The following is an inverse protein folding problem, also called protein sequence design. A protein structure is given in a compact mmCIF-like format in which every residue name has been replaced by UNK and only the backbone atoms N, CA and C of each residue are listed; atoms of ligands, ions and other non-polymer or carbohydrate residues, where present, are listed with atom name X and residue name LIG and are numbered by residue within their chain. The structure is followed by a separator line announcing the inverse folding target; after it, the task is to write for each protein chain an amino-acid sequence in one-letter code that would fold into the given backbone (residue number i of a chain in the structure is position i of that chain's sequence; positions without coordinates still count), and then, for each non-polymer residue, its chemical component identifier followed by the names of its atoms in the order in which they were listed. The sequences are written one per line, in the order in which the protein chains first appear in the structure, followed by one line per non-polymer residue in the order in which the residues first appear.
data_IF_933403498766
#
_entry.id   IF_933403498766
#
_cell.length_a   1.000
_cell.length_b   1.000
_cell.length_c   1.000
_cell.angle_alpha   90.00
_cell.angle_beta   90.00
_cell.angle_gamma   90.00
#
_symmetry.space_group_name_H-M   'P 1'
#
loop_
_entity.id
_entity.type
_entity.pdbx_description
1 polymer ?
#
# COMPACT_ATOMS: atom_id res chain seq x y z
N UNK A 1 17.26 -49.82 -28.06
CA UNK A 1 15.85 -48.82 -27.89
C UNK A 1 15.48 -48.90 -26.20
N UNK A 2 15.41 -47.66 -25.99
CA UNK A 2 14.81 -47.16 -24.56
C UNK A 2 15.32 -47.72 -23.65
N UNK A 3 16.37 -47.74 -22.90
CA UNK A 3 16.47 -47.37 -21.71
C UNK A 3 15.98 -46.28 -20.70
N UNK A 4 15.13 -46.26 -19.72
CA UNK A 4 14.59 -45.45 -19.02
C UNK A 4 15.42 -45.27 -17.75
N UNK A 5 16.15 -44.24 -17.57
CA UNK A 5 16.76 -43.66 -15.96
C UNK A 5 15.81 -42.65 -15.71
N UNK A 6 14.93 -43.34 -14.38
CA UNK A 6 14.41 -42.25 -13.59
C UNK A 6 15.07 -41.62 -12.41
N UNK A 7 15.61 -40.65 -12.60
CA UNK A 7 16.47 -40.10 -11.91
C UNK A 7 15.23 -38.85 -10.83
N UNK A 8 14.63 -39.81 -9.69
CA UNK A 8 14.53 -38.93 -8.58
C UNK A 8 15.59 -38.14 -7.82
N UNK A 9 15.46 -36.55 -7.84
CA UNK A 9 16.34 -36.37 -6.85
C UNK A 9 14.75 -35.72 -6.28
N UNK A 10 14.54 -36.13 -4.85
CA UNK A 10 13.83 -35.40 -4.08
C UNK A 10 14.78 -34.77 -3.19
N UNK A 11 14.48 -33.28 -3.34
CA UNK A 11 15.37 -32.34 -2.86
C UNK A 11 14.62 -32.52 -1.17
N UNK A 12 15.32 -33.01 -0.34
CA UNK A 12 15.15 -32.89 1.11
C UNK A 12 15.05 -31.23 1.77
N UNK A 13 14.54 -30.62 1.63
CA UNK A 13 14.59 -29.06 2.21
C UNK A 13 13.85 -29.33 3.70
N UNK A 14 15.36 -29.65 4.40
CA UNK A 14 15.14 -29.62 5.67
C UNK A 14 14.35 -28.64 6.12
N UNK A 15 13.83 -28.38 6.85
CA UNK A 15 12.87 -27.08 7.56
C UNK A 15 13.99 -26.92 9.41
N UNK A 16 15.03 -25.88 8.83
CA UNK A 16 15.22 -25.42 10.16
C UNK A 16 14.25 -24.86 10.77
N UNK A 17 13.55 -25.69 11.59
CA UNK A 17 12.30 -24.95 12.78
C UNK A 17 13.39 -25.07 13.79
N UNK A 18 14.25 -23.81 13.71
CA UNK A 18 15.24 -23.80 15.15
C UNK A 18 13.78 -23.03 16.09
N UNK A 19 13.57 -24.04 17.17
CA UNK A 19 12.52 -23.40 17.76
C UNK A 19 12.93 -21.79 18.81
N UNK A 20 12.13 -21.01 17.91
CA UNK A 20 12.27 -19.51 18.24
C UNK A 20 11.25 -20.04 19.98
N UNK A 21 10.95 -20.42 20.86
CA UNK A 21 10.08 -20.57 21.78
C UNK A 21 10.10 -19.19 22.65
N UNK A 22 9.06 -18.26 22.17
CA UNK A 22 9.09 -16.77 22.85
C UNK A 22 7.79 -17.18 23.90
N UNK A 23 7.76 -16.69 24.79
CA UNK A 23 6.98 -17.14 26.15
C UNK A 23 6.65 -15.71 26.31
N UNK A 24 7.51 -14.72 25.40
CA UNK A 24 7.23 -13.10 26.00
C UNK A 24 7.82 -11.95 24.73
N UNK A 25 6.77 -11.05 24.54
CA UNK A 25 7.28 -10.75 23.51
C UNK A 25 8.44 -9.31 23.65
N UNK A 26 8.50 -9.39 24.89
CA UNK A 26 8.97 -8.24 25.49
C UNK A 26 10.87 -8.67 25.37
N UNK A 27 10.98 -9.67 25.65
CA UNK A 27 12.30 -10.08 25.17
C UNK A 27 12.79 -10.49 24.28
N UNK A 28 11.86 -10.64 23.19
CA UNK A 28 12.22 -10.58 21.61
C UNK A 28 13.11 -9.86 21.19
N UNK A 29 14.16 -10.15 20.86
CA UNK A 29 15.70 -9.14 20.76
C UNK A 29 16.55 -9.99 19.19
N UNK A 30 16.22 -9.51 18.50
CA UNK A 30 17.59 -9.75 17.16
C UNK A 30 18.86 -8.75 17.51
N UNK A 31 20.26 -9.67 17.32
CA UNK A 31 21.06 -9.43 17.10
C UNK A 31 21.96 -8.37 15.51
N UNK A 32 20.45 -8.10 15.32
CA UNK A 32 20.80 -7.63 13.65
C UNK A 32 19.68 -6.09 13.55
N UNK A 33 19.77 -5.14 13.35
CA UNK A 33 19.07 -4.09 12.98
C UNK A 33 18.04 -4.31 12.23
N UNK A 34 16.67 -3.50 12.89
CA UNK A 34 15.46 -3.41 11.67
C UNK A 34 15.46 -1.95 10.72
N UNK A 35 15.62 -2.39 9.45
CA UNK A 35 15.18 -0.82 8.98
C UNK A 35 13.56 -0.99 8.68
N UNK A 36 13.02 0.40 8.59
CA UNK A 36 11.72 0.53 8.80
C UNK A 36 11.07 1.83 7.90
N UNK A 37 10.47 1.95 7.37
CA UNK A 37 10.06 3.18 6.17
C UNK A 37 9.12 4.10 6.71
N UNK A 38 9.19 5.03 7.61
CA UNK A 38 9.03 6.14 7.83
C UNK A 38 8.02 5.75 9.63
N UNK A 39 7.78 6.82 10.30
CA UNK A 39 8.21 6.67 11.94
C UNK A 39 7.00 5.80 12.58
N UNK A 40 5.91 5.89 11.85
CA UNK A 40 4.82 4.95 12.10
C UNK A 40 4.86 3.37 12.13
N UNK A 41 5.39 3.14 11.40
CA UNK A 41 6.44 1.52 11.42
C UNK A 41 7.41 1.28 12.21
N UNK A 42 8.54 2.40 12.75
CA UNK A 42 9.01 1.75 13.83
C UNK A 42 8.54 2.24 15.00
N UNK A 43 7.55 3.66 15.18
CA UNK A 43 6.85 3.79 16.65
C UNK A 43 5.75 1.97 16.68
N UNK A 44 5.42 1.60 16.03
CA UNK A 44 4.51 0.14 15.80
C UNK A 44 5.27 -1.00 16.44
N UNK A 45 6.50 -1.06 15.48
CA UNK A 45 7.48 -2.18 16.05
C UNK A 45 7.90 -1.93 17.28
N UNK A 46 8.85 -0.86 17.82
CA UNK A 46 9.01 -0.59 19.27
C UNK A 46 8.15 -0.82 19.99
N UNK A 47 6.48 -0.43 20.14
CA UNK A 47 5.92 -0.54 21.17
C UNK A 47 5.52 -2.03 21.08
N UNK A 48 4.92 -2.62 20.00
CA UNK A 48 5.28 -4.17 20.35
C UNK A 48 6.29 -5.01 20.68
N UNK A 49 7.37 -5.17 20.44
CA UNK A 49 8.91 -5.56 20.46
C UNK A 49 9.74 -4.21 21.00
N UNK A 50 10.33 -3.95 22.11
CA UNK A 50 11.29 -3.28 22.26
C UNK A 50 12.05 -3.15 22.84
N UNK A 51 12.57 -4.29 22.64
CA UNK A 51 14.11 -4.97 22.72
C UNK A 51 14.58 -5.11 21.02
N UNK A 52 13.90 -4.66 19.63
CA UNK A 52 14.05 -4.48 18.74
C UNK A 52 14.74 -3.39 18.62
N UNK A 53 15.96 -3.24 17.69
CA UNK A 53 16.90 -2.28 17.68
C UNK A 53 16.05 -1.83 16.08
N UNK A 54 15.15 -0.74 16.27
CA UNK A 54 14.52 -0.50 14.39
C UNK A 54 15.46 1.09 14.75
N UNK A 55 15.75 1.07 12.97
CA UNK A 55 16.13 2.05 12.74
C UNK A 55 15.62 2.41 11.57
N UNK A 56 14.78 4.25 11.81
CA UNK A 56 14.49 4.88 10.97
C UNK A 56 15.98 5.77 10.37
N UNK A 57 15.51 6.47 9.23
CA UNK A 57 16.01 7.48 8.89
C UNK A 57 15.36 8.69 8.54
N UNK A 58 15.57 9.87 8.73
CA UNK A 58 14.63 10.88 8.63
C UNK A 58 15.00 11.29 7.27
N UNK A 59 15.41 11.23 6.25
CA UNK A 59 15.72 11.23 5.01
C UNK A 59 15.03 10.03 4.19
N UNK A 60 14.62 9.67 4.72
CA UNK A 60 13.95 7.81 4.08
C UNK A 60 12.44 7.96 3.83
N UNK A 61 12.05 8.48 3.00
CA UNK A 61 10.79 8.76 2.66
C UNK A 61 10.10 7.92 1.27
N UNK A 62 11.11 7.25 1.00
CA UNK A 62 10.50 6.44 -0.20
C UNK A 62 11.56 5.17 0.09
N UNK A 63 11.36 4.03 -0.93
CA UNK A 63 12.29 2.44 -0.89
C UNK A 63 13.86 3.08 -1.57
N UNK A 64 13.91 4.17 -2.44
CA UNK A 64 15.28 4.93 -2.94
C UNK A 64 15.76 5.26 -1.61
N UNK A 65 15.33 6.11 -1.08
CA UNK A 65 16.06 6.95 -0.22
C UNK A 65 16.04 5.87 0.85
N UNK A 66 15.00 4.73 1.25
CA UNK A 66 15.64 4.47 2.52
C UNK A 66 16.77 2.96 1.67
N UNK A 67 17.02 2.62 0.38
CA UNK A 67 17.69 1.76 -0.09
C UNK A 67 19.41 2.38 0.43
N UNK A 68 19.24 3.80 -0.05
CA UNK A 68 20.41 4.49 0.24
C UNK A 68 20.77 4.89 1.61
N UNK A 69 20.08 5.04 2.70
CA UNK A 69 20.50 4.65 3.94
C UNK A 69 21.11 3.21 4.19
N UNK A 70 20.64 2.48 4.24
CA UNK A 70 20.92 0.54 4.23
C UNK A 70 22.42 0.44 3.36
N UNK A 71 22.63 1.01 2.47
CA UNK A 71 24.20 0.89 1.89
C UNK A 71 25.14 1.92 2.53
N UNK A 72 24.60 3.23 3.01
CA UNK A 72 25.47 3.70 3.89
C UNK A 72 25.57 3.41 5.33
N UNK A 73 24.95 2.88 5.44
CA UNK A 73 24.88 1.91 6.94
C UNK A 73 25.66 0.35 7.15
N UNK A 74 25.79 0.02 5.85
CA UNK A 74 26.51 -1.31 5.56
C UNK A 74 28.07 -0.95 5.27
N UNK A 75 28.52 0.24 4.15
CA UNK A 75 29.82 0.33 4.24
C UNK A 75 30.00 0.94 5.52
N UNK A 76 29.60 1.55 6.44
CA UNK A 76 30.29 2.16 7.81
C UNK A 76 30.38 0.81 8.29
N UNK A 77 30.37 -0.39 8.51
CA UNK A 77 30.50 -1.37 9.41
C UNK A 77 31.83 -2.24 8.86
N UNK A 78 32.61 -2.88 9.69
CA UNK A 78 33.63 -3.19 9.95
C UNK A 78 33.95 -4.36 8.74
N UNK A 79 34.47 -4.46 7.95
CA UNK A 79 34.50 -5.75 6.47
C UNK A 79 34.92 -7.07 7.11
N UNK A 80 34.98 -6.83 8.13
CA UNK A 80 35.21 -8.75 8.65
C UNK A 80 33.79 -8.88 9.02
N UNK A 81 32.70 -8.00 9.70
CA UNK A 81 31.39 -8.58 9.31
C UNK A 81 30.64 -8.44 7.95
N UNK A 82 31.07 -9.43 7.21
CA UNK A 82 30.22 -9.90 5.77
C UNK A 82 28.43 -9.38 6.19
N UNK A 83 28.27 -8.39 5.45
CA UNK A 83 26.37 -8.59 5.69
C UNK A 83 25.96 -9.97 5.55
N UNK A 84 24.66 -10.42 6.84
CA UNK A 84 24.15 -11.18 6.07
C UNK A 84 22.91 -10.86 4.80
N UNK A 85 22.41 -11.70 4.34
CA UNK A 85 21.37 -11.56 3.20
C UNK A 85 20.27 -10.72 3.68
N UNK A 86 19.72 -9.64 3.40
CA UNK A 86 18.38 -8.97 4.45
C UNK A 86 17.18 -9.61 3.92
N UNK A 87 16.39 -9.26 4.94
CA UNK A 87 14.96 -10.22 4.93
C UNK A 87 13.87 -8.79 4.43
N UNK A 88 13.48 -8.65 3.10
CA UNK A 88 12.37 -7.72 2.97
C UNK A 88 11.23 -8.60 2.97
N UNK A 89 10.32 -7.89 4.25
CA UNK A 89 9.41 -8.33 4.17
C UNK A 89 8.28 -7.08 3.91
N UNK A 90 7.45 -7.40 3.07
CA UNK A 90 7.04 -6.42 1.87
C UNK A 90 5.49 -6.88 1.89
N UNK A 91 4.90 -6.41 1.44
CA UNK A 91 3.46 -5.88 1.09
C UNK A 91 3.27 -6.79 -0.52
N UNK A 92 2.25 -7.58 -0.82
CA UNK A 92 1.79 -7.89 -2.24
C UNK A 92 2.21 -6.43 -3.51
N UNK A 93 1.56 -5.65 -3.06
CA UNK A 93 1.80 -4.38 -4.19
C UNK A 93 2.95 -3.30 -3.56
N UNK A 94 4.13 -4.21 -3.38
CA UNK A 94 5.54 -3.34 -3.05
C UNK A 94 5.96 -2.49 -4.48
N UNK A 95 6.70 -1.59 -4.25
CA UNK A 95 7.39 -1.04 -5.32
C UNK A 95 8.95 -1.40 -5.25
N UNK A 96 9.19 -1.75 -6.46
CA UNK A 96 10.53 -2.42 -7.05
C UNK A 96 11.32 -1.07 -6.43
N UNK A 97 11.81 0.25 -6.31
CA UNK A 97 12.80 0.82 -6.24
C UNK A 97 13.81 0.68 -5.36
N UNK A 98 13.03 -0.10 -4.11
CA UNK A 98 14.09 -0.43 -2.38
C UNK A 98 15.11 -1.87 -3.23
N UNK A 99 14.34 -2.94 -3.94
CA UNK A 99 15.12 -3.58 -4.38
C UNK A 99 16.20 -3.59 -5.52
N UNK A 100 15.49 -2.80 -6.19
CA UNK A 100 16.56 -2.50 -7.69
C UNK A 100 17.60 -1.24 -7.13
N UNK A 101 17.21 -0.50 -6.59
CA UNK A 101 19.02 0.11 -5.70
C UNK A 101 19.30 -0.63 -4.93
N UNK A 102 19.18 -1.66 -3.53
CA UNK A 102 20.04 -2.69 -2.99
C UNK A 102 20.51 -3.39 -4.21
N UNK A 103 20.30 -4.27 -5.27
CA UNK A 103 20.83 -4.59 -5.93
C UNK A 103 22.08 -4.31 -6.61
N UNK A 104 21.60 -2.96 -7.28
CA UNK A 104 22.84 -2.18 -7.69
C UNK A 104 24.23 -1.78 -7.12
N UNK A 105 23.87 -2.07 -5.92
CA UNK A 105 25.01 -1.60 -4.68
C UNK A 105 25.18 -2.96 -4.37
N UNK A 106 25.29 -4.08 -4.89
CA UNK A 106 25.35 -5.50 -4.90
C UNK A 106 25.16 -5.78 -3.49
N UNK A 107 23.99 -5.58 -2.48
CA UNK A 107 23.28 -5.86 -1.41
C UNK A 107 22.85 -7.41 -1.66
N UNK A 108 22.59 -8.08 -0.70
CA UNK A 108 22.13 -9.79 -0.85
C UNK A 108 20.59 -9.56 0.07
N UNK A 109 19.81 -9.98 -0.77
CA UNK A 109 18.37 -9.40 0.17
C UNK A 109 17.29 -11.19 -0.57
N UNK A 110 16.60 -11.84 0.68
CA UNK A 110 15.48 -12.31 0.35
C UNK A 110 14.03 -11.23 0.51
N UNK A 111 13.59 -12.01 -0.10
CA UNK A 111 11.79 -11.35 -0.31
C UNK A 111 10.79 -12.02 0.44
N UNK A 112 9.98 -11.86 1.65
CA UNK A 112 8.69 -12.26 1.88
C UNK A 112 8.06 -11.63 1.76
N UNK A 113 6.39 -11.96 1.17
CA UNK A 113 5.49 -11.16 0.89
C UNK A 113 4.22 -11.69 2.17
N UNK A 114 4.62 -11.34 3.60
CA UNK A 114 3.57 -10.78 4.43
C UNK A 114 2.14 -10.71 4.70
N UNK A 115 1.81 -9.78 3.57
CA UNK A 115 0.77 -9.50 3.94
C UNK A 115 0.05 -9.27 1.69
N UNK A 116 -1.46 -9.49 1.78
CA UNK A 116 -1.64 -8.85 0.73
C UNK A 116 -3.17 -7.94 0.72
N UNK A 117 -2.93 -6.64 -0.15
CA UNK A 117 -4.53 -5.97 -0.23
C UNK A 117 -5.39 -6.80 -1.03
N UNK A 118 -6.23 -7.33 -0.17
CA UNK A 118 -7.63 -7.54 -1.24
C UNK A 118 -8.57 -6.50 -1.31
N UNK A 119 -9.46 -6.90 -2.45
CA UNK A 119 -10.54 -5.84 -2.62
C UNK A 119 -11.83 -6.43 -1.42
N UNK A 120 -12.35 -5.15 -0.55
CA UNK A 120 -13.56 -5.43 -0.02
C UNK A 120 -14.46 -6.16 -0.40
N UNK A 121 -15.00 -7.28 -0.53
CA UNK A 121 -16.40 -7.78 -1.14
C UNK A 121 -17.33 -7.30 -0.43
N UNK A 122 -17.28 -6.24 0.76
CA UNK A 122 -18.56 -5.57 1.13
C UNK A 122 -18.98 -4.85 0.55
N UNK A 123 -18.26 -3.57 -0.58
CA UNK A 123 -18.10 -2.92 -1.29
C UNK A 123 -19.55 -2.17 -2.04
N UNK A 124 -20.68 -3.49 -1.74
CA UNK A 124 -21.65 -3.35 -3.07
C UNK A 124 -22.80 -2.71 -2.45
N UNK A 125 -22.74 -2.55 -0.87
CA UNK A 125 -24.03 -1.11 -0.63
C UNK A 125 -23.14 0.37 -0.98
N UNK A 126 -23.50 0.76 -2.02
CA UNK A 126 -23.23 1.68 -2.86
C UNK A 126 -24.63 2.93 -2.15
N UNK A 127 -24.19 3.96 -1.66
CA UNK A 127 -25.31 4.57 -1.64
C UNK A 127 -25.47 5.69 -2.63
N UNK A 128 -26.44 5.20 -3.31
CA UNK A 128 -27.06 6.40 -4.19
C UNK A 128 -27.62 7.43 -3.66
N UNK A 129 -27.78 8.61 -4.39
CA UNK A 129 -28.91 9.95 -4.12
C UNK A 129 -30.27 9.51 -4.74
N UNK A 130 -30.90 8.22 -4.04
CA UNK A 130 -31.91 7.91 -3.61
C UNK A 130 -32.95 8.82 -2.59
N UNK A 131 -32.73 10.41 -2.40
CA UNK A 131 -33.22 11.02 -1.80
C UNK A 131 -34.59 10.89 -1.70
N UNK A 132 -35.69 10.60 -1.21
CA UNK A 132 -37.08 10.73 -0.79
C UNK A 132 -37.49 11.57 -0.33
N UNK A 133 -37.00 12.61 -0.38
CA UNK A 133 -37.51 14.19 -0.10
C UNK A 133 -37.53 15.27 -1.75
N UNK A 134 -38.61 15.74 -1.60
CA UNK A 134 -38.81 16.39 -2.67
C UNK A 134 -38.32 18.06 -2.90
N UNK A 135 -37.61 18.44 -1.72
CA UNK A 135 -37.21 19.81 -1.34
C UNK A 135 -35.52 19.52 -0.84
N UNK A 136 -35.32 18.68 -1.58
CA UNK A 136 -33.46 18.99 -1.45
C UNK A 136 -32.83 17.67 -2.32
N UNK A 137 -31.99 17.53 -3.34
CA UNK A 137 -31.64 16.44 -4.18
C UNK A 137 -30.01 16.12 -3.25
N UNK A 138 -30.07 15.02 -2.56
CA UNK A 138 -29.15 14.50 -2.08
C UNK A 138 -27.92 14.34 -2.94
N UNK A 139 -26.82 15.61 -2.78
CA UNK A 139 -25.84 15.35 -3.33
C UNK A 139 -24.64 14.42 -2.61
N UNK A 140 -24.27 13.47 -3.22
CA UNK A 140 -23.44 12.26 -3.25
C UNK A 140 -22.08 12.43 -3.26
N UNK A 141 -21.58 13.03 -2.65
CA UNK A 141 -19.69 12.76 -2.77
C UNK A 141 -19.09 11.51 -2.60
N UNK A 142 -18.31 11.15 -3.62
CA UNK A 142 -17.39 10.03 -3.66
C UNK A 142 -16.04 10.12 -3.52
N UNK A 143 -15.36 9.85 -2.42
CA UNK A 143 -14.14 10.65 -2.48
C UNK A 143 -13.04 9.28 -2.48
N UNK A 144 -12.06 9.45 -3.41
CA UNK A 144 -11.24 8.67 -3.84
C UNK A 144 -9.80 8.59 -3.25
N UNK A 145 -9.26 7.78 -2.33
CA UNK A 145 -7.93 8.15 -1.76
C UNK A 145 -6.90 7.76 -2.63
N UNK A 146 -6.83 7.12 -3.33
CA UNK A 146 -5.73 6.19 -4.87
C UNK A 146 -6.21 5.99 -5.66
N UNK A 147 -5.10 5.67 -6.63
CA UNK A 147 -5.87 5.45 -7.67
C UNK A 147 -6.11 3.61 -8.01
N UNK A 148 -6.17 2.96 -6.86
CA UNK A 148 -6.39 1.57 -6.85
C UNK A 148 -8.05 1.19 -6.22
N UNK A 149 -8.27 2.53 -5.32
CA UNK A 149 -10.11 2.77 -5.27
C UNK A 149 -10.15 2.88 -6.37
N UNK A 150 -10.44 3.83 -6.88
CA UNK A 150 -10.94 3.96 -8.14
C UNK A 150 -11.69 2.50 -9.44
N UNK A 151 -10.05 1.95 -9.60
CA UNK A 151 -10.07 0.48 -10.20
C UNK A 151 -11.01 -0.56 -9.27
N UNK A 152 -10.92 -0.52 -7.94
CA UNK A 152 -11.96 -1.71 -7.38
C UNK A 152 -13.28 -1.44 -7.73
N UNK A 153 -13.68 0.02 -7.54
CA UNK A 153 -15.11 0.55 -7.71
C UNK A 153 -15.62 0.67 -9.12
N UNK A 154 -15.02 1.14 -10.16
CA UNK A 154 -15.52 0.06 -11.37
C UNK A 154 -15.63 -0.98 -11.85
N UNK A 155 -14.42 -1.85 -11.04
CA UNK A 155 -14.88 -3.07 -11.23
C UNK A 155 -15.96 -4.08 -10.26
N UNK A 156 -16.79 -2.99 -9.50
CA UNK A 156 -17.68 -3.52 -8.68
C UNK A 156 -18.66 -3.10 -9.31
N UNK A 157 -19.17 -1.45 -9.74
CA UNK A 157 -20.06 -0.80 -10.35
C UNK A 157 -20.44 -2.06 -11.73
N UNK A 158 -19.10 -2.40 -12.59
CA UNK A 158 -19.40 -3.12 -13.42
C UNK A 158 -20.06 -4.75 -13.65
N UNK A 159 -19.59 -5.04 -12.25
CA UNK A 159 -20.00 -6.49 -11.89
C UNK A 159 -21.14 -6.27 -11.33
N UNK A 160 -22.00 -5.67 -10.45
CA UNK A 160 -22.83 -5.57 -9.99
C UNK A 160 -23.90 -4.54 -10.92
N UNK A 161 -23.49 -4.46 -11.70
CA UNK A 161 -24.98 -3.00 -12.56
C UNK A 161 -24.94 -2.62 -13.69
N UNK A 162 -23.91 -3.62 -14.31
CA UNK A 162 -23.92 -3.82 -15.98
C UNK A 162 -23.30 -2.60 -16.27
N UNK A 163 -22.76 -1.57 -15.81
CA UNK A 163 -22.18 -0.56 -16.27
C UNK A 163 -20.75 -0.10 -16.07
N UNK A 164 -20.45 1.04 -17.09
CA UNK A 164 -18.99 1.59 -16.54
C UNK A 164 -19.33 2.49 -15.28
N UNK A 165 -18.15 2.82 -14.53
CA UNK A 165 -18.44 4.06 -13.51
C UNK A 165 -18.60 5.20 -13.83
N UNK A 166 -18.46 5.25 -15.39
CA UNK A 166 -18.87 6.99 -16.02
C UNK A 166 -20.32 7.62 -16.14
N UNK A 167 -20.86 6.10 -16.29
CA UNK A 167 -22.70 5.88 -16.39
C UNK A 167 -23.21 5.89 -15.36
N UNK A 168 -22.24 5.21 -14.33
CA UNK A 168 -22.76 5.09 -13.07
C UNK A 168 -23.05 6.21 -12.06
N UNK A 169 -21.99 6.93 -11.90
CA UNK A 169 -21.47 8.33 -11.83
C UNK A 169 -22.60 9.76 -12.28
N UNK A 170 -22.89 9.66 -13.32
CA UNK A 170 -23.80 10.48 -14.31
C UNK A 170 -25.53 9.87 -13.90
N UNK A 171 -25.56 9.20 -13.59
CA UNK A 171 -26.84 8.09 -13.41
C UNK A 171 -27.47 8.55 -12.36
N UNK A 172 -26.52 8.26 -11.50
CA UNK A 172 -26.81 8.61 -9.46
C UNK A 172 -26.50 10.13 -9.47
N UNK A 173 -26.23 11.17 -10.16
CA UNK A 173 -25.68 12.49 -9.82
C UNK A 173 -24.75 12.36 -8.80
N UNK A 174 -23.48 11.56 -8.42
CA UNK A 174 -22.31 11.44 -8.32
C UNK A 174 -21.71 12.48 -8.25
N UNK A 175 -20.66 13.24 -7.70
CA UNK A 175 -19.94 14.06 -7.43
C UNK A 175 -18.58 13.24 -6.89
N UNK A 176 -17.68 13.18 -7.87
CA UNK A 176 -16.07 12.57 -7.77
C UNK A 176 -15.39 13.57 -7.09
N UNK A 177 -14.37 12.88 -5.86
CA UNK A 177 -13.72 13.95 -5.25
C UNK A 177 -12.36 12.83 -5.22
N UNK A 178 -10.95 13.87 -6.31
CA UNK A 178 -9.68 12.80 -5.66
C UNK A 178 -8.80 13.44 -4.95
N UNK A 179 -8.48 12.38 -3.71
CA UNK A 179 -7.13 13.02 -2.77
C UNK A 179 -5.90 13.69 -3.15
N UNK A 180 -6.06 14.02 -4.40
CA UNK A 180 -4.80 14.41 -5.19
C UNK A 180 -4.66 13.59 -7.01
N UNK A 181 -3.76 14.60 -7.74
CA UNK A 181 -3.52 14.40 -9.10
C UNK A 181 -3.62 12.90 -9.48
N UNK A 182 -2.81 12.08 -8.78
CA UNK A 182 -2.46 10.78 -9.15
C UNK A 182 -3.87 10.06 -9.21
N UNK A 183 -4.39 10.30 -8.28
CA UNK A 183 -6.13 9.73 -8.08
C UNK A 183 -6.98 10.50 -9.24
N UNK A 184 -7.01 11.81 -9.13
CA UNK A 184 -7.61 12.51 -10.32
C UNK A 184 -7.40 12.12 -11.93
N UNK A 185 -6.35 11.44 -12.17
CA UNK A 185 -5.81 11.03 -13.60
C UNK A 185 -6.58 9.81 -13.62
N UNK A 186 -6.48 8.90 -12.65
CA UNK A 186 -7.33 7.96 -12.72
C UNK A 186 -8.40 7.57 -13.05
N UNK A 187 -9.44 8.92 -11.94
CA UNK A 187 -10.83 8.89 -12.32
C UNK A 187 -11.05 8.94 -14.01
N UNK A 188 -9.79 10.17 -14.81
CA UNK A 188 -10.46 10.41 -15.75
C UNK A 188 -10.37 9.39 -16.89
N UNK A 189 -9.34 8.40 -16.73
CA UNK A 189 -8.73 7.44 -17.11
C UNK A 189 -9.75 6.42 -17.68
N UNK A 190 -10.94 6.85 -16.64
CA UNK A 190 -12.37 5.62 -16.90
C UNK A 190 -13.49 6.64 -17.27
N UNK A 191 -13.09 7.46 -18.15
CA UNK A 191 -13.99 8.91 -18.70
C UNK A 191 -14.99 9.44 -17.97
N UNK A 192 -14.86 9.47 -16.66
CA UNK A 192 -15.51 10.32 -15.68
C UNK A 192 -15.06 11.50 -15.02
N UNK A 193 -15.82 12.47 -14.89
CA UNK A 193 -15.50 13.45 -14.66
C UNK A 193 -15.52 13.48 -13.48
N UNK A 194 -13.87 14.38 -12.79
CA UNK A 194 -13.10 14.73 -11.57
C UNK A 194 -13.97 16.19 -11.24
N UNK A 195 -14.49 16.41 -10.71
CA UNK A 195 -15.75 17.37 -9.65
C UNK A 195 -14.84 18.13 -8.82
N UNK A 196 -14.02 17.79 -8.12
CA UNK A 196 -13.24 18.07 -7.04
C UNK A 196 -11.86 17.30 -6.76
N UNK A 197 -10.51 18.13 -6.34
CA UNK A 197 -9.54 17.34 -6.58
C UNK A 197 -8.68 18.29 -4.88
N UNK A 198 -8.08 17.64 -4.47
CA UNK A 198 -7.77 17.97 -3.24
C UNK A 198 -6.34 18.58 -3.72
N UNK A 199 -5.58 19.41 -3.34
CA UNK A 199 -3.93 20.06 -3.48
C UNK A 199 -3.43 19.31 -2.24
N UNK A 200 -3.67 19.01 -1.40
CA UNK A 200 -2.79 18.01 -0.61
C UNK A 200 -3.75 16.91 -0.19
N UNK A 201 -2.89 16.00 0.54
CA UNK A 201 -3.37 14.78 1.12
C UNK A 201 -3.83 14.71 2.22
N UNK A 202 -4.33 15.96 3.07
CA UNK A 202 -4.73 16.27 4.53
C UNK A 202 -6.24 15.50 4.32
N UNK A 203 -6.96 15.70 5.66
CA UNK A 203 -8.40 15.52 6.22
C UNK A 203 -8.78 16.78 5.71
N UNK A 204 -8.49 17.69 6.51
CA UNK A 204 -8.56 19.19 6.44
C UNK A 204 -8.55 19.77 4.52
N UNK A 205 -7.66 19.76 4.11
CA UNK A 205 -7.63 20.52 2.59
C UNK A 205 -8.92 19.31 1.80
N UNK A 206 -9.09 18.25 2.50
CA UNK A 206 -10.33 17.29 1.42
C UNK A 206 -11.75 18.49 1.74
N UNK A 207 -11.73 18.48 3.27
CA UNK A 207 -13.02 19.38 3.90
C UNK A 207 -13.22 20.29 3.26
N UNK A 208 -11.78 21.08 3.36
CA UNK A 208 -12.15 22.64 2.70
C UNK A 208 -12.57 22.79 1.09
N UNK A 209 -12.38 21.94 0.25
CA UNK A 209 -12.46 21.85 -1.03
C UNK A 209 -14.03 21.18 -1.53
N UNK A 210 -14.43 19.98 -0.55
CA UNK A 210 -15.76 19.89 -0.66
C UNK A 210 -17.10 20.76 0.49
N UNK A 211 -16.77 21.78 1.03
CA UNK A 211 -17.00 22.96 1.70
C UNK A 211 -17.02 24.28 0.45
N UNK A 212 -16.74 23.85 -0.28
CA UNK A 212 -15.89 25.35 -1.30
C UNK A 212 -17.10 24.50 -2.84
N UNK A 213 -16.56 23.70 -2.94
CA UNK A 213 -17.97 22.90 -3.73
C UNK A 213 -19.52 22.84 -3.86
N UNK A 214 -19.79 22.62 -2.44
CA UNK A 214 -20.91 22.63 -1.86
C UNK A 214 -21.68 23.95 -2.02
N UNK A 215 -20.68 25.20 -1.25
CA UNK A 215 -21.42 26.74 -1.50
C UNK A 215 -21.55 26.73 -3.50
N UNK A 216 -20.68 26.61 -3.90
CA UNK A 216 -21.08 26.70 -5.69
C UNK A 216 -21.86 26.75 -6.06
N UNK A 217 -22.77 24.92 -5.79
CA UNK A 217 -23.81 24.77 -5.97
C UNK A 217 -25.16 25.17 -5.64
N UNK A 218 -24.81 26.22 -4.85
CA UNK A 218 -26.32 26.49 -4.01
C UNK A 218 -26.69 27.99 -4.93
N UNK A 219 -25.67 28.64 -5.99
CA UNK A 219 -26.01 29.63 -6.36
C UNK A 219 -26.48 29.53 -7.96
#
# INVERSE_FOLDING_TARGET
MCGKSSDNESDSKQSITTGLNFTNEKDFSLPFPIFALGEATKQTLSEKFPALNVMTFEESVDGRSLAAAIVKYDKSRNKEEKTKPLLLLLGERHRPELMTELSSEHISFDTEIVYKSVDNEELGNFTTAKGDTENSPLVVVWCFFSPNGVTVVDKHVSSKFSQNLSEFVTQNNIVTCAFGNTTARRISDFKCNVDIVSQKPTAEALASVIKEYAQHKQQ
#
